data_IF_677142366942
#
_entry.id   IF_677142366942
#
_cell.length_a   1.000
_cell.length_b   1.000
_cell.length_c   1.000
_cell.angle_alpha   90.00
_cell.angle_beta   90.00
_cell.angle_gamma   90.00
#
_symmetry.space_group_name_H-M   'P 1'
#
loop_
_entity.id
_entity.type
_entity.pdbx_description
1 polymer ?
#
# COMPACT_ATOMS: atom_id res chain seq x y z
N UNK A 1 -77.93 1.61 -29.07
CA UNK A 1 -76.86 2.19 -28.55
C UNK A 1 -76.94 1.14 -27.34
N UNK A 2 -76.27 0.13 -27.62
CA UNK A 2 -75.98 -0.60 -26.37
C UNK A 2 -74.27 -0.32 -25.36
N UNK A 3 -74.40 0.47 -23.93
CA UNK A 3 -73.73 0.21 -23.04
C UNK A 3 -73.45 -1.21 -22.62
N UNK A 4 -71.99 -1.11 -23.23
CA UNK A 4 -71.30 -2.47 -22.07
C UNK A 4 -71.30 -2.25 -20.96
N UNK A 5 -72.09 -2.90 -20.15
CA UNK A 5 -71.89 -2.93 -18.48
C UNK A 5 -70.41 -3.75 -18.20
N UNK A 6 -69.80 -3.31 -17.61
CA UNK A 6 -68.47 -3.54 -16.85
C UNK A 6 -69.22 -4.07 -15.51
N UNK A 7 -69.59 -5.54 -15.29
CA UNK A 7 -69.47 -5.78 -14.29
C UNK A 7 -67.86 -5.76 -13.71
N UNK A 8 -68.30 -5.24 -12.44
CA UNK A 8 -66.98 -5.36 -11.17
C UNK A 8 -66.52 -6.45 -10.81
N UNK A 9 -65.76 -7.69 -11.32
CA UNK A 9 -65.52 -8.59 -10.77
C UNK A 9 -65.37 -8.49 -9.48
N UNK A 10 -65.72 -9.44 -8.83
CA UNK A 10 -65.66 -9.63 -7.31
C UNK A 10 -64.31 -9.93 -6.86
N UNK A 11 -63.37 -8.53 -5.69
CA UNK A 11 -62.51 -8.95 -5.36
C UNK A 11 -61.68 -10.42 -5.16
N UNK A 12 -61.15 -11.20 -5.97
CA UNK A 12 -60.40 -12.42 -5.49
C UNK A 12 -59.43 -12.35 -4.39
N UNK A 13 -59.72 -13.05 -3.24
CA UNK A 13 -59.33 -12.57 -1.71
C UNK A 13 -57.74 -13.50 -1.69
N UNK A 14 -57.98 -14.32 -2.50
CA UNK A 14 -57.11 -15.34 -2.85
C UNK A 14 -55.78 -15.45 -3.52
N UNK A 15 -55.96 -14.23 -4.73
CA UNK A 15 -55.09 -13.55 -5.62
C UNK A 15 -53.95 -13.42 -5.45
N UNK A 16 -52.90 -14.49 -5.30
CA UNK A 16 -51.22 -13.51 -4.93
C UNK A 16 -51.49 -12.45 -5.26
N UNK A 17 -50.64 -11.72 -4.62
CA UNK A 17 -50.10 -10.48 -4.67
C UNK A 17 -48.38 -10.13 -5.42
N UNK A 18 -48.18 -9.66 -6.72
CA UNK A 18 -46.90 -9.61 -6.66
C UNK A 18 -46.07 -8.59 -5.72
N UNK A 19 -45.09 -9.62 -5.35
CA UNK A 19 -43.88 -9.03 -4.65
C UNK A 19 -42.95 -8.30 -5.31
N UNK A 20 -43.13 -6.63 -5.47
CA UNK A 20 -42.19 -6.10 -6.00
C UNK A 20 -41.05 -6.40 -5.62
N UNK A 21 -39.63 -6.36 -6.27
CA UNK A 21 -38.41 -6.77 -5.27
C UNK A 21 -37.48 -5.32 -5.78
N UNK A 22 -37.56 -4.91 -6.97
CA UNK A 22 -36.89 -4.19 -7.56
C UNK A 22 -37.49 -3.24 -8.26
N UNK A 23 -37.07 -1.77 -8.83
CA UNK A 23 -38.12 -0.76 -9.82
C UNK A 23 -38.31 -1.46 -11.11
N UNK A 24 -37.34 -2.64 -11.78
CA UNK A 24 -37.64 -3.09 -12.54
C UNK A 24 -38.63 -3.74 -12.84
N UNK A 25 -38.72 -4.81 -11.89
CA UNK A 25 -40.29 -5.72 -11.62
C UNK A 25 -41.50 -4.71 -11.86
N UNK A 26 -41.62 -3.43 -12.24
CA UNK A 26 -42.54 -2.41 -12.69
C UNK A 26 -43.29 -2.57 -14.19
N UNK A 27 -41.95 -2.77 -14.76
CA UNK A 27 -41.76 -2.32 -16.22
C UNK A 27 -42.50 -3.22 -17.33
N UNK A 28 -42.58 -4.76 -16.80
CA UNK A 28 -42.91 -5.83 -17.50
C UNK A 28 -44.52 -6.05 -17.69
N UNK A 29 -45.62 -5.48 -17.42
CA UNK A 29 -47.24 -5.47 -17.37
C UNK A 29 -47.09 -4.63 -18.03
N UNK A 30 -46.99 -3.26 -18.90
CA UNK A 30 -48.14 -2.19 -19.26
C UNK A 30 -48.01 -2.61 -21.16
N UNK A 31 -47.14 -3.37 -21.60
CA UNK A 31 -47.10 -3.21 -22.93
C UNK A 31 -47.89 -4.03 -24.17
N UNK A 32 -48.94 -4.96 -23.51
CA UNK A 32 -49.64 -5.57 -24.28
C UNK A 32 -51.46 -5.88 -24.60
N UNK A 33 -51.94 -4.37 -24.63
CA UNK A 33 -52.99 -3.80 -24.73
C UNK A 33 -52.98 -3.16 -25.80
N UNK A 34 -52.62 -3.30 -27.18
CA UNK A 34 -53.02 -2.64 -28.86
C UNK A 34 -52.53 -3.85 -29.83
N UNK A 35 -53.53 -3.94 -30.37
CA UNK A 35 -53.42 -4.33 -31.88
C UNK A 35 -53.05 -5.79 -32.19
N UNK A 36 -54.51 -6.58 -32.54
CA UNK A 36 -54.78 -7.26 -34.05
C UNK A 36 -54.64 -8.76 -33.88
N UNK A 37 -55.53 -9.29 -34.09
CA UNK A 37 -56.28 -10.14 -35.01
C UNK A 37 -55.32 -11.20 -35.57
N UNK A 38 -55.52 -12.73 -34.80
CA UNK A 38 -55.36 -13.97 -35.50
C UNK A 38 -56.44 -15.31 -35.15
N UNK A 39 -57.21 -15.65 -36.43
CA UNK A 39 -57.70 -16.48 -36.27
C UNK A 39 -56.57 -17.62 -36.53
N UNK A 40 -57.45 -19.47 -35.70
CA UNK A 40 -57.20 -20.74 -36.00
C UNK A 40 -57.70 -21.67 -34.98
N UNK A 41 -58.15 -21.99 -35.16
CA UNK A 41 -58.99 -23.42 -34.93
C UNK A 41 -58.34 -24.48 -33.58
N UNK A 42 -59.55 -24.92 -33.23
CA UNK A 42 -59.59 -25.57 -32.49
C UNK A 42 -58.65 -26.80 -32.48
N UNK A 43 -58.38 -27.14 -31.32
CA UNK A 43 -57.67 -28.43 -31.32
C UNK A 43 -57.48 -28.76 -29.98
N UNK A 44 -58.20 -29.84 -28.85
CA UNK A 44 -58.56 -30.50 -27.68
C UNK A 44 -57.28 -31.26 -28.02
N UNK A 45 -56.46 -31.25 -27.10
CA UNK A 45 -55.25 -32.30 -26.28
C UNK A 45 -54.59 -32.38 -25.09
N UNK A 46 -55.36 -31.97 -23.93
CA UNK A 46 -54.83 -32.30 -22.62
C UNK A 46 -53.53 -31.80 -22.20
N UNK A 47 -53.67 -30.88 -21.69
CA UNK A 47 -52.56 -30.50 -20.55
C UNK A 47 -52.75 -30.85 -19.88
N UNK A 48 -51.56 -31.67 -19.52
CA UNK A 48 -50.94 -32.28 -18.51
C UNK A 48 -50.93 -31.36 -17.29
N UNK A 49 -51.44 -31.56 -15.86
CA UNK A 49 -51.20 -31.28 -14.71
C UNK A 49 -49.87 -31.30 -14.70
N UNK A 50 -48.90 -30.36 -14.38
CA UNK A 50 -47.82 -30.68 -14.06
C UNK A 50 -47.95 -30.09 -12.61
N UNK A 51 -47.61 -31.27 -11.72
CA UNK A 51 -47.10 -31.35 -10.91
C UNK A 51 -46.44 -30.13 -9.78
N UNK A 52 -47.67 -29.69 -9.07
CA UNK A 52 -46.92 -28.61 -8.15
C UNK A 52 -45.50 -28.67 -7.33
N UNK A 53 -45.09 -27.96 -8.41
CA UNK A 53 -43.63 -27.58 -8.12
C UNK A 53 -43.57 -26.81 -6.92
N UNK A 54 -43.35 -27.61 -5.46
CA UNK A 54 -43.07 -26.67 -4.80
C UNK A 54 -42.07 -25.39 -5.04
N UNK A 55 -42.48 -24.45 -4.95
CA UNK A 55 -41.76 -23.41 -4.61
C UNK A 55 -40.23 -23.31 -4.08
N UNK A 56 -39.61 -23.46 -5.00
CA UNK A 56 -38.04 -23.65 -4.72
C UNK A 56 -37.31 -22.29 -4.08
N UNK A 57 -36.88 -22.15 -2.75
CA UNK A 57 -36.71 -21.56 -1.94
C UNK A 57 -36.06 -20.51 -3.19
N UNK A 58 -36.51 -19.50 -2.86
CA UNK A 58 -35.86 -18.43 -4.08
C UNK A 58 -34.26 -18.16 -3.27
N UNK A 59 -33.66 -18.32 -3.33
CA UNK A 59 -32.48 -17.61 -2.95
C UNK A 59 -32.18 -16.46 -3.35
N UNK A 60 -31.65 -15.44 -2.42
CA UNK A 60 -31.48 -14.35 -2.29
C UNK A 60 -30.50 -13.79 -3.20
N UNK A 61 -30.67 -13.09 -4.04
CA UNK A 61 -28.98 -12.46 -5.06
C UNK A 61 -28.74 -11.35 -4.05
N UNK A 62 -27.86 -11.38 -3.65
CA UNK A 62 -26.83 -10.36 -3.03
C UNK A 62 -27.22 -8.99 -3.94
N UNK A 63 -27.05 -7.48 -3.53
CA UNK A 63 -27.07 -6.22 -4.05
C UNK A 63 -25.37 -5.74 -4.41
N UNK A 64 -24.74 -5.49 -5.68
CA UNK A 64 -24.03 -5.14 -5.62
C UNK A 64 -23.95 -3.50 -5.77
N UNK A 65 -22.89 -2.58 -5.34
CA UNK A 65 -22.90 -1.00 -5.50
C UNK A 65 -21.65 -0.65 -5.97
N UNK A 66 -21.93 -0.09 -7.11
CA UNK A 66 -20.05 1.02 -7.47
C UNK A 66 -19.72 2.01 -6.77
N UNK A 67 -18.60 2.09 -6.37
CA UNK A 67 -17.70 2.81 -6.02
C UNK A 67 -16.92 3.70 -6.73
N UNK A 68 -16.89 5.18 -6.17
CA UNK A 68 -17.18 5.86 -7.39
C UNK A 68 -15.37 6.43 -7.36
N UNK A 69 -15.19 5.97 -6.05
CA UNK A 69 -13.41 6.59 -6.14
C UNK A 69 -12.67 5.22 -6.36
N UNK A 70 -12.79 4.01 -6.97
CA UNK A 70 -12.27 3.40 -7.07
C UNK A 70 -10.95 3.03 -8.32
N UNK A 71 -11.51 4.11 -9.30
CA UNK A 71 -10.73 4.23 -10.45
C UNK A 71 -9.38 4.91 -9.68
N UNK A 72 -9.75 6.14 -8.59
CA UNK A 72 -8.48 6.70 -8.04
C UNK A 72 -7.65 5.99 -7.34
N UNK A 73 -8.24 5.06 -6.21
CA UNK A 73 -7.91 4.32 -5.67
C UNK A 73 -7.06 3.40 -5.47
N UNK A 74 -7.31 2.89 -7.16
CA UNK A 74 -6.44 1.67 -7.45
C UNK A 74 -5.94 1.90 -8.82
N UNK A 75 -4.50 2.19 -8.60
CA UNK A 75 -3.96 2.33 -10.23
C UNK A 75 -3.83 0.58 -10.82
N UNK A 76 -4.13 0.97 -12.19
CA UNK A 76 -3.67 0.03 -13.18
C UNK A 76 -2.00 -0.15 -13.82
N UNK A 77 -1.45 -0.99 -12.63
CA UNK A 77 0.24 -0.57 -12.55
C UNK A 77 0.26 -2.09 -12.88
N UNK A 78 -0.03 -3.25 -13.15
CA UNK A 78 0.16 -4.66 -13.28
C UNK A 78 0.31 -4.91 -14.91
N UNK A 79 1.36 -5.39 -15.45
CA UNK A 79 1.71 -5.40 -16.29
C UNK A 79 1.86 -7.15 -16.51
N UNK A 80 0.77 -7.48 -17.28
CA UNK A 80 0.82 -9.39 -17.56
C UNK A 80 2.17 -9.89 -17.89
N UNK A 81 2.84 -11.10 -16.85
CA UNK A 81 4.15 -11.60 -17.71
C UNK A 81 3.45 -12.55 -18.83
N UNK A 82 4.45 -12.67 -19.70
CA UNK A 82 4.02 -14.04 -20.24
C UNK A 82 3.95 -15.15 -19.79
N UNK A 83 4.34 -15.45 -18.80
CA UNK A 83 4.31 -17.00 -17.97
C UNK A 83 3.26 -16.70 -16.71
N UNK A 84 2.68 -18.01 -16.26
CA UNK A 84 2.15 -18.10 -15.54
C UNK A 84 3.03 -17.43 -13.66
N UNK A 85 2.27 -16.99 -13.36
CA UNK A 85 2.55 -16.06 -12.07
C UNK A 85 3.10 -17.36 -10.87
N UNK A 86 4.42 -17.40 -10.67
CA UNK A 86 5.04 -17.81 -9.62
C UNK A 86 5.11 -17.42 -8.49
N UNK A 87 3.91 -17.16 -7.61
CA UNK A 87 3.53 -16.54 -6.14
C UNK A 87 4.45 -17.02 -4.95
N UNK A 88 5.48 -16.33 -4.44
CA UNK A 88 5.19 -16.32 -2.95
C UNK A 88 4.18 -16.50 -2.06
N UNK A 89 4.22 -16.93 -1.08
CA UNK A 89 2.83 -16.92 -0.06
C UNK A 89 2.76 -15.35 0.37
N UNK A 90 1.75 -15.16 0.69
CA UNK A 90 1.25 -14.12 0.93
C UNK A 90 1.77 -12.94 2.05
N UNK A 91 3.10 -13.50 2.42
CA UNK A 91 3.50 -13.01 3.80
C UNK A 91 5.01 -13.04 3.60
N UNK A 92 5.78 -13.21 2.58
CA UNK A 92 7.09 -13.50 2.35
C UNK A 92 7.63 -12.28 1.72
N UNK A 93 7.37 -11.36 2.05
CA UNK A 93 7.80 -10.03 1.80
C UNK A 93 9.07 -9.77 2.11
N UNK A 94 9.92 -9.00 0.53
CA UNK A 94 11.13 -9.11 0.30
C UNK A 94 11.03 -7.14 0.64
N UNK A 95 11.57 -7.01 2.08
CA UNK A 95 10.89 -5.34 2.56
C UNK A 95 11.21 -5.00 3.94
N UNK A 96 10.93 -4.17 4.28
CA UNK A 96 10.58 -3.11 5.94
C UNK A 96 8.91 -3.17 5.38
N UNK A 97 8.04 -4.12 6.22
CA UNK A 97 6.71 -3.67 5.95
C UNK A 97 6.09 -2.95 7.04
N UNK A 98 5.45 -2.32 6.56
CA UNK A 98 4.89 -1.08 7.86
C UNK A 98 3.34 -1.61 7.43
N UNK A 99 2.86 -2.41 8.72
CA UNK A 99 1.56 -2.68 8.95
C UNK A 99 0.28 -1.92 9.50
N UNK A 100 0.62 -0.64 9.44
CA UNK A 100 0.31 0.69 10.23
C UNK A 100 -0.37 1.21 9.59
N UNK A 101 -1.42 2.08 9.19
CA UNK A 101 -2.65 2.76 8.49
C UNK A 101 -2.49 3.86 9.52
N UNK A 102 -3.12 5.19 9.03
CA UNK A 102 -3.50 6.29 9.97
C UNK A 102 -5.12 6.03 10.25
N UNK A 103 -5.35 6.24 11.21
CA UNK A 103 -6.21 5.92 11.51
C UNK A 103 -7.12 8.12 11.54
N UNK A 104 -8.61 7.70 11.66
CA UNK A 104 -9.32 9.39 11.72
C UNK A 104 -8.55 9.72 12.74
N UNK A 105 -7.82 9.44 14.05
CA UNK A 105 -7.66 10.31 15.54
C UNK A 105 -6.14 10.41 14.49
N UNK A 106 -5.37 9.99 14.27
CA UNK A 106 -4.17 9.89 13.64
C UNK A 106 -4.19 11.12 12.45
N UNK A 107 -4.87 11.02 11.53
CA UNK A 107 -5.02 12.26 10.42
C UNK A 107 -5.19 13.97 11.22
N UNK A 108 -6.38 13.27 12.01
CA UNK A 108 -7.07 14.72 12.96
C UNK A 108 -5.07 15.36 13.64
N UNK A 109 -4.88 14.73 14.28
CA UNK A 109 -4.37 14.82 14.91
C UNK A 109 -2.63 15.60 14.23
N UNK A 110 -2.26 14.65 12.95
CA UNK A 110 -1.09 14.84 11.99
C UNK A 110 -1.84 16.55 11.17
N UNK A 111 -2.45 16.83 11.27
CA UNK A 111 -3.30 17.94 10.24
C UNK A 111 -3.18 18.90 11.67
N UNK A 112 -3.17 19.28 12.74
CA UNK A 112 -3.45 20.07 13.64
C UNK A 112 -2.09 20.42 13.71
N UNK A 113 -1.36 19.10 14.47
CA UNK A 113 0.45 19.31 14.20
C UNK A 113 1.21 19.94 12.99
N UNK A 114 0.71 19.86 12.08
CA UNK A 114 0.96 20.56 10.55
C UNK A 114 0.34 21.97 10.30
N UNK A 115 -0.18 22.31 11.29
CA UNK A 115 -0.99 23.76 10.99
C UNK A 115 0.09 24.30 12.29
N UNK A 116 0.97 23.90 12.28
CA UNK A 116 2.14 24.96 13.57
C UNK A 116 3.56 24.84 12.77
N UNK A 117 3.43 24.58 11.35
CA UNK A 117 4.66 24.97 10.70
C UNK A 117 5.89 23.79 10.61
N UNK A 118 5.45 22.93 11.39
CA UNK A 118 5.50 21.62 11.08
C UNK A 118 5.29 20.08 10.53
N UNK A 119 5.58 20.51 9.15
CA UNK A 119 5.18 19.59 8.36
C UNK A 119 5.78 18.33 7.75
N UNK A 120 5.05 17.18 8.63
CA UNK A 120 5.44 16.20 8.87
C UNK A 120 4.69 15.26 7.95
N UNK A 121 4.98 13.96 7.19
CA UNK A 121 4.14 13.47 6.08
C UNK A 121 3.57 12.18 6.81
N UNK A 122 2.37 11.56 6.35
CA UNK A 122 1.36 10.96 6.68
C UNK A 122 2.44 8.99 6.61
N UNK A 123 3.35 9.38 5.73
CA UNK A 123 4.04 7.79 5.32
C UNK A 123 5.20 7.85 7.00
N UNK A 124 5.61 8.90 7.35
CA UNK A 124 6.77 9.07 8.25
C UNK A 124 6.14 8.77 9.76
N UNK A 125 4.70 9.59 9.77
CA UNK A 125 3.70 9.31 11.00
C UNK A 125 3.64 7.75 11.38
N UNK A 126 3.47 7.00 10.25
CA UNK A 126 3.13 5.41 10.58
C UNK A 126 4.29 5.02 10.47
N UNK A 127 5.40 5.04 9.52
CA UNK A 127 6.38 4.31 10.00
C UNK A 127 6.89 4.18 11.18
N UNK A 128 6.73 5.48 11.78
CA UNK A 128 7.45 5.65 13.28
C UNK A 128 6.44 5.28 14.24
N UNK A 129 5.25 5.11 14.62
CA UNK A 129 4.48 4.64 14.87
C UNK A 129 4.70 3.03 15.06
N UNK A 130 4.40 2.64 13.96
CA UNK A 130 4.71 1.03 13.55
C UNK A 130 5.94 0.40 14.30
N UNK A 131 6.75 1.40 14.37
CA UNK A 131 8.14 0.94 14.78
C UNK A 131 8.36 0.50 16.57
N UNK A 132 7.99 2.01 17.42
CA UNK A 132 7.11 1.78 18.33
C UNK A 132 6.37 0.60 18.98
N UNK A 133 5.56 0.87 18.32
CA UNK A 133 4.77 -0.61 18.40
C UNK A 133 5.68 -2.20 18.74
N UNK A 134 6.15 -2.03 17.70
CA UNK A 134 7.25 -3.18 17.49
C UNK A 134 8.71 -3.29 18.46
N UNK A 135 8.91 -2.00 18.86
CA UNK A 135 9.64 -1.83 19.77
C UNK A 135 9.08 -2.13 21.01
N UNK A 136 7.85 -1.61 21.81
CA UNK A 136 7.32 -2.00 22.86
C UNK A 136 6.34 -3.35 22.63
N UNK A 137 6.27 -3.94 21.93
CA UNK A 137 6.28 -5.22 22.24
C UNK A 137 7.53 -6.44 22.20
N UNK A 138 8.87 -6.16 21.78
CA UNK A 138 10.08 -5.99 22.39
C UNK A 138 10.74 -5.90 23.56
N UNK A 139 10.18 -4.80 23.81
CA UNK A 139 10.47 -4.71 25.57
C UNK A 139 9.50 -5.31 26.47
N UNK A 140 8.42 -5.80 26.26
CA UNK A 140 7.33 -6.51 26.89
C UNK A 140 8.15 -8.10 26.61
N UNK A 141 7.97 -8.85 25.74
CA UNK A 141 8.88 -10.14 25.64
C UNK A 141 10.15 -9.93 26.82
N UNK A 142 10.56 -9.41 26.31
CA UNK A 142 12.03 -8.89 27.25
C UNK A 142 11.74 -9.38 28.61
N UNK A 143 10.92 -8.21 29.21
CA UNK A 143 10.34 -8.28 30.40
C UNK A 143 9.62 -9.46 30.88
N UNK A 144 9.35 -10.64 30.18
CA UNK A 144 8.28 -11.60 30.32
C UNK A 144 6.83 -11.45 30.33
N UNK A 145 6.19 -9.96 29.94
CA UNK A 145 5.28 -9.45 30.20
C UNK A 145 4.37 -10.26 29.11
N UNK A 146 4.17 -11.26 28.46
CA UNK A 146 3.58 -11.81 27.50
C UNK A 146 2.62 -12.23 27.66
N UNK A 147 1.24 -11.51 28.22
CA UNK A 147 0.05 -11.25 28.04
C UNK A 147 -1.04 -12.71 27.29
N UNK A 148 -0.92 -13.45 27.87
CA UNK A 148 -1.69 -14.71 26.85
C UNK A 148 -2.69 -14.40 26.41
N UNK A 149 -3.31 -13.85 26.80
CA UNK A 149 -4.90 -13.52 26.42
C UNK A 149 -5.80 -12.07 26.10
N UNK A 150 -6.42 -11.50 25.38
CA UNK A 150 -7.27 -10.03 25.02
C UNK A 150 -7.55 -9.25 25.98
N UNK A 151 -8.09 -10.32 27.31
CA UNK A 151 -8.70 -9.30 28.30
C UNK A 151 -7.96 -8.96 29.15
N UNK A 152 -6.53 -8.77 29.23
CA UNK A 152 -6.09 -8.07 30.44
C UNK A 152 -5.59 -6.58 29.70
N UNK A 153 -5.16 -5.51 30.64
CA UNK A 153 -4.68 -4.58 30.51
C UNK A 153 -3.12 -4.89 29.50
N UNK A 154 -2.59 -4.13 28.79
CA UNK A 154 -1.20 -4.36 28.37
C UNK A 154 -0.59 -2.67 28.30
N UNK A 155 0.36 -2.79 29.63
CA UNK A 155 0.77 -1.45 29.58
C UNK A 155 2.08 -1.22 29.29
N UNK A 156 2.40 0.19 28.23
CA UNK A 156 3.37 0.87 27.83
C UNK A 156 4.64 0.65 28.54
N UNK A 157 5.69 -0.22 28.09
CA UNK A 157 6.88 -0.92 28.74
C UNK A 157 8.27 0.12 27.88
N UNK A 158 7.70 0.67 26.63
CA UNK A 158 9.05 1.60 25.93
C UNK A 158 9.39 2.62 26.78
N UNK A 159 10.74 3.03 26.68
CA UNK A 159 10.73 4.32 27.40
C UNK A 159 10.99 5.40 26.32
N UNK A 160 11.08 6.58 26.73
CA UNK A 160 11.43 7.63 25.41
C UNK A 160 12.66 7.40 25.23
N UNK A 161 13.80 7.18 26.44
CA UNK A 161 15.35 7.41 26.18
C UNK A 161 15.56 6.06 24.86
N UNK A 162 15.13 4.70 25.07
CA UNK A 162 15.01 3.35 24.40
C UNK A 162 14.53 3.90 23.07
N UNK A 163 13.37 4.42 23.23
CA UNK A 163 12.67 4.88 21.52
C UNK A 163 13.45 6.01 20.75
N UNK A 164 14.21 6.83 21.40
CA UNK A 164 15.03 7.52 20.60
C UNK A 164 16.47 6.97 19.98
N UNK A 165 17.04 6.30 21.10
CA UNK A 165 18.31 5.15 20.99
C UNK A 165 17.66 4.34 19.11
N UNK A 166 16.71 3.75 19.68
CA UNK A 166 16.17 2.74 18.33
C UNK A 166 15.88 3.66 17.26
N UNK A 167 15.41 4.89 17.07
CA UNK A 167 14.77 5.62 16.36
C UNK A 167 15.70 6.80 15.89
N UNK A 168 16.77 6.85 16.20
CA UNK A 168 17.99 7.39 15.52
C UNK A 168 18.25 7.77 13.77
N UNK A 169 18.24 6.38 13.34
CA UNK A 169 18.38 6.66 11.92
C UNK A 169 17.67 6.89 11.32
N UNK A 170 15.97 7.47 11.55
CA UNK A 170 15.31 8.03 10.85
C UNK A 170 15.59 9.33 10.66
N UNK A 171 16.55 10.17 10.75
CA UNK A 171 16.77 11.05 10.52
C UNK A 171 15.38 12.38 10.97
N UNK A 172 14.89 12.63 12.04
CA UNK A 172 13.53 13.09 12.57
C UNK A 172 14.39 14.32 13.41
N UNK A 173 13.48 15.85 13.61
CA UNK A 173 13.65 16.32 15.05
C UNK A 173 13.24 16.13 15.94
N UNK A 174 14.10 15.81 17.06
CA UNK A 174 14.39 15.67 18.24
C UNK A 174 12.79 16.04 18.36
N UNK A 175 12.65 17.17 18.92
CA UNK A 175 11.07 17.87 19.26
C UNK A 175 9.53 17.25 18.45
N UNK A 176 9.91 16.84 17.07
CA UNK A 176 8.88 15.73 16.13
C UNK A 176 8.49 14.56 16.75
N UNK A 177 9.69 13.62 17.28
CA UNK A 177 10.17 12.91 17.10
C UNK A 177 9.33 12.89 18.93
N UNK A 178 9.55 13.52 19.81
CA UNK A 178 9.54 13.78 21.22
C UNK A 178 7.44 13.84 21.33
N UNK A 179 7.25 14.68 20.74
CA UNK A 179 5.51 15.13 20.07
C UNK A 179 4.78 13.59 19.61
N UNK A 180 5.31 12.98 18.91
CA UNK A 180 5.17 11.85 18.24
C UNK A 180 5.01 10.80 18.93
N UNK A 181 5.80 10.65 19.67
CA UNK A 181 6.38 9.57 21.13
C UNK A 181 5.03 9.62 22.51
N UNK A 182 4.87 10.87 22.34
CA UNK A 182 3.99 11.67 23.37
C UNK A 182 2.45 11.08 23.00
N UNK A 183 2.38 11.21 21.61
CA UNK A 183 0.91 10.94 21.23
C UNK A 183 0.72 9.65 21.27
N UNK A 184 1.27 9.02 20.90
CA UNK A 184 1.30 7.42 20.60
C UNK A 184 1.46 6.97 21.66
N UNK A 185 2.45 7.22 22.80
CA UNK A 185 2.04 6.60 24.17
C UNK A 185 0.92 7.02 24.86
N UNK A 186 0.04 8.25 24.79
CA UNK A 186 -1.38 8.78 25.02
C UNK A 186 -2.06 7.86 24.61
N UNK A 187 -2.21 7.75 23.34
CA UNK A 187 -2.90 6.39 22.57
C UNK A 187 -2.91 5.27 22.85
N UNK A 188 -2.27 4.61 23.27
CA UNK A 188 -1.72 3.48 23.93
C UNK A 188 -2.10 3.23 25.38
N UNK A 189 -2.00 4.14 25.77
CA UNK A 189 -2.71 3.90 27.40
C UNK A 189 -3.73 4.45 27.77
N UNK A 190 -4.47 4.89 26.90
CA UNK A 190 -5.90 4.97 26.59
C UNK A 190 -6.90 4.25 26.02
N UNK A 191 -5.85 3.05 25.02
CA UNK A 191 -6.67 2.06 24.49
C UNK A 191 -6.24 0.95 25.24
N UNK A 192 -5.23 0.55 25.79
CA UNK A 192 -4.85 0.03 27.10
C UNK A 192 -3.87 -1.59 25.88
N UNK A 193 -4.10 -1.76 24.86
CA UNK A 193 -3.54 -2.59 24.06
C UNK A 193 -2.85 -2.51 22.87
N UNK A 194 -1.81 -2.78 22.27
CA UNK A 194 -1.27 -2.82 20.93
C UNK A 194 -2.43 -2.23 19.88
N UNK A 195 -1.54 -1.02 19.28
CA UNK A 195 -2.62 -0.93 18.44
C UNK A 195 -2.90 -1.90 17.27
N UNK A 196 -1.57 -2.46 16.91
CA UNK A 196 -1.70 -3.47 15.53
C UNK A 196 -2.52 -4.57 16.02
N UNK A 197 -3.03 -4.82 15.21
CA UNK A 197 -3.86 -6.21 15.61
C UNK A 197 -2.89 -7.64 15.59
N UNK A 198 -1.84 -7.66 14.97
CA UNK A 198 -1.00 -8.83 15.24
C UNK A 198 -0.27 -9.02 16.48
N UNK A 199 0.14 -7.85 16.81
CA UNK A 199 0.46 -7.74 18.67
C UNK A 199 0.13 -7.68 19.48
N UNK A 200 -1.41 -7.46 19.13
CA UNK A 200 -2.58 -8.07 20.29
C UNK A 200 -2.87 -9.74 20.44
N UNK A 201 -2.52 -10.50 21.64
CA UNK A 201 -2.45 -11.27 22.42
C UNK A 201 -4.10 -12.05 21.27
N UNK A 202 -3.72 -13.45 21.76
CA UNK A 202 -4.58 -14.19 20.64
C UNK A 202 -6.48 -14.32 21.61
N UNK A 203 -7.80 -14.33 20.97
CA UNK A 203 -8.51 -14.62 21.87
C UNK A 203 -8.34 -15.53 22.43
N UNK A 204 -8.81 -15.97 23.88
CA UNK A 204 -9.12 -17.51 25.02
C UNK A 204 -10.26 -18.28 23.81
N UNK A 205 -9.59 -19.70 24.36
CA UNK A 205 -9.64 -20.57 23.71
C UNK A 205 -11.68 -21.21 24.17
N UNK A 206 -11.60 -20.76 25.24
CA UNK A 206 -13.17 -21.08 26.07
C UNK A 206 -14.13 -19.36 25.62
N UNK A 207 -13.73 -18.42 25.28
CA UNK A 207 -14.63 -17.25 24.96
C UNK A 207 -15.53 -17.26 24.39
N UNK A 208 -16.67 -17.06 24.44
CA UNK A 208 -18.24 -17.05 24.07
C UNK A 208 -18.67 -16.21 23.21
N UNK A 209 -17.79 -14.92 23.17
CA UNK A 209 -18.01 -14.13 22.25
C UNK A 209 -18.09 -14.47 20.77
N UNK A 210 -18.87 -14.25 19.77
CA UNK A 210 -19.03 -14.46 18.72
C UNK A 210 -18.16 -13.77 17.48
N UNK A 211 -17.82 -12.28 17.98
CA UNK A 211 -16.62 -11.62 17.13
C UNK A 211 -15.58 -12.25 17.03
N UNK A 212 -15.16 -13.10 18.36
CA UNK A 212 -13.84 -13.36 18.53
C UNK A 212 -13.48 -14.72 17.95
N UNK A 213 -12.68 -14.69 16.36
CA UNK A 213 -12.59 -15.83 15.56
C UNK A 213 -11.03 -16.10 15.80
N UNK A 214 -10.70 -17.60 15.07
CA UNK A 214 -8.78 -17.68 15.42
C UNK A 214 -8.38 -17.93 16.12
N UNK A 215 -9.60 -18.68 17.14
CA UNK A 215 -8.67 -19.13 18.92
C UNK A 215 -7.80 -19.94 18.51
N UNK A 216 -6.27 -20.14 19.24
CA UNK A 216 -5.49 -20.59 19.15
C UNK A 216 -5.84 -22.08 20.20
N UNK A 217 -6.66 -22.83 19.21
CA UNK A 217 -7.48 -23.91 19.98
C UNK A 217 -5.71 -24.55 19.74
N UNK A 218 -4.98 -25.14 21.11
CA UNK A 218 -3.90 -26.35 21.00
C UNK A 218 -4.84 -27.22 20.27
N UNK A 219 -4.34 -27.98 19.34
CA UNK A 219 -5.21 -29.56 18.86
C UNK A 219 -5.18 -30.60 20.14
N UNK A 220 -5.49 -30.50 20.50
CA UNK A 220 -6.09 -31.96 21.52
C UNK A 220 -5.69 -33.13 20.30
N UNK A 221 -4.37 -32.53 20.08
CA UNK A 221 -3.55 -33.75 19.74
C UNK A 221 -3.25 -34.43 21.10
N UNK A 222 -3.73 -35.11 21.88
CA UNK A 222 -3.50 -35.51 23.47
C UNK A 222 -2.51 -35.82 23.23
N UNK A 223 -1.85 -35.05 24.05
CA UNK A 223 -0.29 -35.40 24.86
C UNK A 223 -0.94 -36.03 25.99
N UNK A 224 -0.92 -37.35 25.72
CA UNK A 224 -1.96 -38.51 26.00
C UNK A 224 -0.79 -38.46 27.78
N UNK A 225 -1.40 -37.91 28.39
CA UNK A 225 -0.84 -37.40 29.53
C UNK A 225 0.27 -38.10 30.61
N UNK A 226 -0.61 -39.22 30.54
CA UNK A 226 0.96 -40.07 31.43
C UNK A 226 1.64 -41.06 30.36
N UNK A 227 1.38 -41.46 29.52
CA UNK A 227 2.26 -42.41 28.26
C UNK A 227 2.75 -41.53 27.58
N UNK A 228 2.60 -40.49 27.18
CA UNK A 228 3.55 -39.33 26.21
C UNK A 228 3.93 -38.23 26.74
N UNK A 229 3.46 -38.09 28.38
CA UNK A 229 5.22 -37.39 28.76
C UNK A 229 6.25 -38.44 28.74
N UNK A 230 5.85 -39.93 28.82
CA UNK A 230 7.20 -40.50 28.72
C UNK A 230 7.43 -40.86 27.38
N UNK A 231 6.66 -41.07 26.21
CA UNK A 231 6.88 -41.08 24.88
C UNK A 231 7.04 -39.82 24.21
N UNK A 232 6.89 -38.62 24.69
CA UNK A 232 7.29 -37.11 24.36
C UNK A 232 8.81 -36.75 24.79
N UNK A 233 9.29 -37.41 26.23
CA UNK A 233 10.12 -37.49 26.86
C UNK A 233 11.26 -38.80 26.08
N UNK A 234 10.59 -39.55 25.68
CA UNK A 234 10.84 -40.72 24.46
C UNK A 234 10.76 -40.73 23.47
N UNK A 235 10.46 -39.41 22.72
CA UNK A 235 10.11 -38.84 21.54
C UNK A 235 10.99 -38.26 21.07
N UNK A 236 11.35 -37.10 22.24
CA UNK A 236 13.02 -36.56 22.02
C UNK A 236 13.32 -36.91 22.10
N UNK A 237 13.73 -37.98 23.45
CA UNK A 237 15.21 -39.00 23.32
C UNK A 237 15.04 -39.89 22.04
N UNK A 238 13.67 -40.51 21.53
CA UNK A 238 13.30 -41.48 20.32
C UNK A 238 13.43 -40.44 19.11
N UNK A 239 13.41 -38.55 18.51
CA UNK A 239 14.02 -38.34 17.78
C UNK A 239 15.65 -39.01 18.21
N UNK A 240 15.72 -40.13 17.27
CA UNK A 240 16.99 -40.78 16.93
C UNK A 240 17.23 -39.74 15.85
N UNK A 241 18.63 -38.70 16.08
CA UNK A 241 19.31 -37.58 15.43
C UNK A 241 19.39 -38.42 14.05
N UNK A 242 18.78 -38.98 13.30
CA UNK A 242 18.58 -39.76 12.00
C UNK A 242 20.02 -38.85 11.35
N UNK A 243 21.14 -39.78 11.40
CA UNK A 243 21.91 -39.13 10.19
C UNK A 243 21.63 -39.06 9.13
N UNK A 244 20.80 -39.85 8.53
CA UNK A 244 20.22 -39.81 7.16
C UNK A 244 19.75 -38.68 6.94
N UNK A 245 18.81 -37.86 8.09
CA UNK A 245 18.24 -36.88 7.99
C UNK A 245 19.34 -36.16 8.20
N UNK A 246 20.41 -35.53 9.15
CA UNK A 246 21.12 -34.13 9.22
C UNK A 246 21.98 -34.17 8.07
N UNK A 247 22.85 -35.77 7.60
CA UNK A 247 23.44 -35.15 6.23
C UNK A 247 22.20 -34.66 5.08
N UNK A 248 21.42 -35.25 4.83
CA UNK A 248 20.05 -34.21 3.78
C UNK A 248 20.13 -33.09 4.09
N UNK A 249 19.82 -32.39 5.54
CA UNK A 249 19.96 -31.50 5.55
C UNK A 249 21.15 -30.54 5.40
N UNK A 250 22.31 -31.24 5.66
CA UNK A 250 23.56 -30.54 5.43
C UNK A 250 23.80 -30.74 3.62
N UNK A 251 22.98 -31.22 3.36
CA UNK A 251 23.09 -31.15 1.42
C UNK A 251 22.32 -29.80 1.04
N UNK A 252 20.92 -29.92 1.76
CA UNK A 252 20.08 -28.57 1.91
C UNK A 252 20.59 -27.12 1.97
N UNK A 253 21.31 -27.16 2.97
CA UNK A 253 22.26 -26.00 3.53
C UNK A 253 23.43 -25.81 2.32
N UNK A 254 24.25 -26.75 2.00
CA UNK A 254 24.57 -26.33 0.76
C UNK A 254 24.62 -26.28 -0.87
N UNK A 255 23.51 -26.56 -0.95
CA UNK A 255 22.49 -26.01 -1.99
C UNK A 255 21.59 -24.94 -2.10
N UNK A 256 21.67 -24.67 -0.66
CA UNK A 256 20.87 -23.12 -0.99
C UNK A 256 22.47 -22.35 -0.54
N UNK A 257 23.35 -22.55 0.17
CA UNK A 257 24.16 -21.85 0.20
C UNK A 257 24.87 -21.11 -1.70
N UNK A 258 25.21 -22.43 -2.72
CA UNK A 258 25.24 -22.71 -4.00
C UNK A 258 23.63 -21.52 -4.35
N UNK A 259 22.84 -21.59 -4.00
CA UNK A 259 21.62 -20.71 -4.96
C UNK A 259 21.94 -19.25 -4.50
N UNK A 260 21.62 -18.87 -3.09
CA UNK A 260 22.52 -17.66 -2.87
C UNK A 260 23.60 -17.23 -3.55
N UNK A 261 24.81 -17.14 -3.41
CA UNK A 261 25.22 -17.10 -4.35
C UNK A 261 25.23 -16.95 -5.81
N UNK A 262 24.66 -17.34 -6.44
CA UNK A 262 24.23 -17.86 -7.72
C UNK A 262 22.76 -16.28 -8.06
N UNK A 263 22.16 -16.05 -6.76
CA UNK A 263 21.39 -15.07 -6.94
C UNK A 263 21.92 -13.61 -6.43
N UNK A 264 23.06 -13.72 -5.42
CA UNK A 264 23.60 -12.64 -5.02
C UNK A 264 24.80 -12.15 -6.31
N UNK A 265 25.51 -13.26 -6.97
CA UNK A 265 26.14 -12.60 -8.35
C UNK A 265 25.04 -11.82 -9.33
N UNK A 266 24.30 -12.56 -9.37
CA UNK A 266 22.65 -12.24 -10.00
C UNK A 266 22.57 -10.38 -10.13
N UNK A 267 22.09 -10.11 -9.16
CA UNK A 267 21.80 -9.12 -8.27
C UNK A 267 22.39 -7.94 -8.39
N UNK A 268 24.07 -8.01 -7.96
CA UNK A 268 25.60 -7.36 -8.68
C UNK A 268 25.59 -7.02 -10.31
N UNK A 269 24.97 -8.40 -11.04
CA UNK A 269 24.76 -8.14 -12.35
C UNK A 269 23.97 -6.78 -12.73
N UNK A 270 22.94 -7.31 -11.88
CA UNK A 270 22.04 -6.07 -13.00
C UNK A 270 22.00 -4.77 -11.88
N UNK A 271 22.25 -4.71 -10.51
CA UNK A 271 23.15 -3.47 -10.52
C UNK A 271 24.25 -2.59 -11.09
N UNK A 272 25.50 -3.09 -11.65
CA UNK A 272 26.10 -3.09 -12.63
C UNK A 272 25.29 -2.12 -13.96
N UNK A 273 25.05 -3.29 -14.62
CA UNK A 273 23.69 -2.40 -16.19
C UNK A 273 22.99 -1.59 -15.34
N UNK A 274 22.50 -0.82 -14.41
CA UNK A 274 21.75 -0.12 -13.86
C UNK A 274 22.73 1.18 -14.04
N UNK A 275 23.98 0.83 -13.54
CA UNK A 275 24.98 1.90 -12.92
C UNK A 275 25.61 2.40 -14.58
N UNK A 276 25.56 1.20 -15.15
CA UNK A 276 26.62 1.79 -16.62
C UNK A 276 25.41 2.60 -17.52
N UNK A 277 24.16 1.54 -17.26
CA UNK A 277 23.03 2.93 -18.11
C UNK A 277 22.74 4.35 -17.71
N UNK A 278 22.46 4.42 -16.60
CA UNK A 278 22.68 5.77 -15.96
C UNK A 278 23.73 6.46 -16.25
N UNK A 279 25.23 5.58 -16.18
CA UNK A 279 26.19 6.52 -16.85
C UNK A 279 25.97 6.76 -18.19
N UNK A 280 25.79 6.07 -19.01
CA UNK A 280 25.84 6.22 -20.44
C UNK A 280 24.45 7.26 -20.82
N UNK A 281 23.19 7.49 -19.91
CA UNK A 281 22.30 8.60 -20.02
C UNK A 281 22.86 9.81 -19.45
N UNK A 282 23.63 9.86 -18.02
CA UNK A 282 24.24 10.86 -18.03
C UNK A 282 25.65 11.84 -18.92
N UNK A 283 26.22 11.25 -19.45
CA UNK A 283 27.37 11.59 -20.70
C UNK A 283 26.11 12.07 -21.75
N UNK A 284 25.32 11.33 -22.28
CA UNK A 284 24.40 11.76 -23.08
C UNK A 284 23.75 13.15 -22.71
N UNK A 285 23.10 13.33 -21.41
CA UNK A 285 22.54 14.46 -20.98
C UNK A 285 23.52 15.95 -21.22
N UNK A 286 24.86 15.61 -20.43
CA UNK A 286 25.57 16.05 -20.29
C UNK A 286 26.15 17.18 -21.78
N UNK A 287 26.15 16.06 -23.29
CA UNK A 287 26.97 16.27 -24.24
C UNK A 287 25.64 17.06 -25.10
N UNK A 288 24.19 16.77 -24.80
CA UNK A 288 23.64 17.98 -24.67
C UNK A 288 23.38 19.16 -24.87
N UNK A 289 23.78 19.07 -23.04
CA UNK A 289 23.74 20.73 -22.51
C UNK A 289 24.78 21.21 -23.42
N UNK A 290 26.33 20.98 -23.45
CA UNK A 290 27.14 21.17 -24.45
C UNK A 290 27.20 21.74 -26.05
N UNK A 291 26.34 21.19 -26.15
CA UNK A 291 26.15 21.10 -27.53
C UNK A 291 25.38 22.18 -27.69
N UNK A 292 24.09 22.56 -26.73
CA UNK A 292 23.36 23.95 -26.74
C UNK A 292 24.18 25.16 -26.04
N UNK A 293 24.76 24.87 -25.42
CA UNK A 293 26.06 26.00 -24.87
C UNK A 293 26.40 26.36 -26.27
N UNK A 294 27.20 25.35 -26.61
CA UNK A 294 28.39 25.80 -27.95
C UNK A 294 27.28 26.14 -29.15
N UNK A 295 25.91 25.36 -29.56
CA UNK A 295 25.33 26.16 -30.53
C UNK A 295 24.68 27.84 -29.73
N UNK A 296 24.65 28.17 -29.11
CA UNK A 296 24.21 29.59 -27.86
C UNK A 296 25.30 30.61 -28.18
N UNK A 297 26.39 29.96 -27.90
CA UNK A 297 27.98 31.02 -28.00
C UNK A 297 28.14 31.34 -29.08
N UNK A 298 27.69 30.34 -29.89
CA UNK A 298 28.45 30.35 -31.59
C UNK A 298 27.16 31.78 -32.49
N UNK A 299 25.56 31.43 -31.72
CA UNK A 299 24.80 32.49 -31.96
C UNK A 299 24.98 33.73 -31.74
N UNK A 300 25.67 33.76 -30.36
CA UNK A 300 25.75 35.04 -30.15
C UNK A 300 27.37 35.93 -30.51
N UNK A 301 28.22 35.04 -30.66
CA UNK A 301 29.39 35.22 -31.56
C UNK A 301 28.98 36.13 -33.18
N UNK A 302 28.59 34.83 -33.79
CA UNK A 302 27.87 35.50 -35.29
C UNK A 302 27.30 36.58 -35.10
N UNK A 303 26.37 36.87 -33.92
CA UNK A 303 25.41 38.22 -33.86
C UNK A 303 25.84 39.45 -33.40
N UNK A 304 27.17 39.53 -32.30
CA UNK A 304 28.26 39.90 -32.01
C UNK A 304 29.13 40.82 -33.51
N UNK A 305 29.03 39.09 -34.52
CA UNK A 305 30.16 39.80 -35.49
C UNK A 305 29.43 40.77 -36.32
N UNK A 306 27.93 40.18 -37.13
CA UNK A 306 27.38 40.92 -37.57
C UNK A 306 26.61 42.23 -36.89
N UNK A 307 26.93 42.65 -35.77
CA UNK A 307 26.79 43.94 -35.20
C UNK A 307 28.11 45.08 -35.61
N UNK A 308 29.00 44.42 -35.72
CA UNK A 308 30.32 44.68 -35.78
C UNK A 308 30.61 45.06 -37.24
N UNK A 309 30.51 44.05 -38.11
CA UNK A 309 30.46 44.59 -39.71
C UNK A 309 29.21 45.39 -39.63
N UNK A 310 27.54 45.77 -39.31
CA UNK A 310 27.28 46.80 -39.42
C UNK A 310 27.53 48.18 -39.10
N UNK A 311 28.19 48.14 -38.06
CA UNK A 311 28.87 49.19 -37.84
C UNK A 311 30.21 49.46 -37.99
N UNK A 312 30.68 48.77 -38.95
CA UNK A 312 32.20 49.25 -39.86
C UNK A 312 31.49 49.84 -41.31
N UNK A 313 30.32 49.71 -41.80
CA UNK A 313 29.33 49.67 -43.07
C UNK A 313 29.51 51.29 -42.70
N UNK A 314 28.75 51.19 -41.66
CA UNK A 314 28.61 53.23 -40.57
C UNK A 314 29.16 53.96 -40.69
N UNK A 315 30.50 53.49 -40.54
CA UNK A 315 31.35 54.25 -40.31
C UNK A 315 32.40 55.17 -41.52
N UNK A 316 31.90 54.69 -42.75
CA UNK A 316 32.62 55.26 -44.02
C UNK A 316 31.66 56.49 -44.51
N UNK A 317 30.94 56.95 -43.64
CA UNK A 317 30.44 58.78 -44.22
C UNK A 317 30.42 59.67 -43.29
N UNK A 318 31.35 60.48 -42.62
CA UNK A 318 31.01 61.81 -42.54
C UNK A 318 31.68 62.42 -40.96
N UNK A 319 32.86 62.38 -40.75
CA UNK A 319 33.42 63.67 -39.95
C UNK A 319 32.41 64.53 -39.31
N UNK A 320 32.88 64.20 -37.33
CA UNK A 320 32.83 65.48 -36.32
C UNK A 320 31.69 66.01 -36.04
N UNK A 321 31.78 65.50 -35.07
CA UNK A 321 31.49 66.34 -33.91
C UNK A 321 31.68 65.82 -32.22
N UNK A 322 32.35 66.32 -31.40
CA UNK A 322 32.32 65.74 -30.18
C UNK A 322 31.25 66.28 -28.94
N UNK A 323 31.01 65.27 -28.35
CA UNK A 323 30.58 65.21 -26.76
C UNK A 323 30.98 64.59 -25.92
N UNK A 324 31.28 65.19 -24.80
CA UNK A 324 31.48 64.18 -23.28
C UNK A 324 30.24 63.51 -22.80
N UNK A 325 30.88 62.35 -21.98
CA UNK A 325 30.32 62.01 -20.63
C UNK A 325 30.17 60.76 -20.26
N UNK A 326 31.02 60.57 -19.27
CA UNK A 326 30.74 59.69 -18.15
C UNK A 326 31.17 58.01 -18.17
N UNK A 327 32.32 57.47 -17.97
CA UNK A 327 32.41 56.63 -17.05
C UNK A 327 31.08 56.01 -16.26
N UNK A 328 30.99 54.65 -15.85
CA UNK A 328 30.96 54.00 -14.56
C UNK A 328 32.33 53.12 -14.34
N UNK A 329 33.09 52.86 -13.03
CA UNK A 329 33.67 52.03 -12.46
C UNK A 329 33.99 50.60 -12.22
N UNK A 330 34.13 50.45 -12.93
CA UNK A 330 34.65 48.79 -12.27
C UNK A 330 35.57 48.11 -11.25
N UNK A 331 35.22 47.64 -10.14
CA UNK A 331 35.77 47.45 -8.64
C UNK A 331 35.62 46.08 -8.75
N UNK A 332 37.20 46.21 -8.74
CA UNK A 332 38.05 44.66 -8.83
C UNK A 332 38.21 44.26 -6.88
N UNK A 333 37.49 43.30 -6.60
CA UNK A 333 38.14 42.55 -4.99
C UNK A 333 38.42 40.98 -5.82
N UNK A 334 39.62 41.03 -5.24
CA UNK A 334 40.66 40.13 -5.02
C UNK A 334 40.51 39.22 -3.76
N UNK A 335 39.98 38.04 -3.57
CA UNK A 335 40.57 37.79 -1.99
C UNK A 335 40.27 36.01 -2.56
N UNK A 336 41.43 35.70 -2.31
CA UNK A 336 41.98 34.50 -1.91
C UNK A 336 42.47 33.05 -1.23
N UNK A 337 41.46 32.56 -0.84
CA UNK A 337 41.86 31.32 -0.17
C UNK A 337 41.36 30.71 1.15
N UNK A 338 41.13 29.52 1.27
CA UNK A 338 41.42 28.22 2.23
C UNK A 338 40.24 28.28 2.90
N UNK A 339 39.49 26.57 3.76
CA UNK A 339 40.01 25.89 3.95
C UNK A 339 39.05 24.65 4.02
N UNK A 340 40.33 23.76 3.88
CA UNK A 340 39.54 22.05 3.68
C UNK A 340 39.51 21.62 5.11
N UNK A 341 38.54 20.70 5.46
CA UNK A 341 38.62 20.59 6.62
C UNK A 341 38.79 19.14 6.48
N UNK A 342 39.57 17.84 6.99
CA UNK A 342 39.98 16.74 6.82
C UNK A 342 39.07 15.92 7.22
N UNK A 343 38.71 14.56 7.00
CA UNK A 343 38.16 13.22 7.55
C UNK A 343 39.53 12.62 7.99
N UNK A 344 39.34 12.83 9.47
CA UNK A 344 40.34 11.35 9.84
C UNK A 344 39.19 10.13 9.95
N UNK A 345 39.86 8.96 9.77
CA UNK A 345 39.30 7.60 10.55
C UNK A 345 40.03 7.49 11.69
N UNK A 346 40.00 7.01 12.78
CA UNK A 346 40.19 6.00 13.77
C UNK A 346 38.97 4.96 14.06
#
# INVERSE_FOLDING_TARGET
MSRLSFRPRPLDVNKKIPIVKSIKDFEDDDVLTSTRLRLVSDADSEVHQIASKKAASEIPTPEFVVVDTYEKDYSRTFSQPASYLRARGARSEIGEFLDYDLDNEDEDWLHDFNKEGKNLAAEKLEAIIFKLEVLDHKARERAGVITPTLSAAIPVLLTSDAAIEALQSLSIQYGVFLSIYNYWKEKRERWQKPVTRRLQPPPPVNDTNPYNVFRPREKAHRLHTRRVMNLALMQLQRRENNVQSFEKLRQVRRNLDQAKAILEALIKREEKKRELLDGEVSVQRIQMKYKHETELMEDDYLQAKLASIEEEFFDSDGNNRGVVSTRPHFVEESSSASAARRLRHE
#
